data_IF_577739822268
#
_entry.id   IF_577739822268
#
_cell.length_a   1.000
_cell.length_b   1.000
_cell.length_c   1.000
_cell.angle_alpha   90.00
_cell.angle_beta   90.00
_cell.angle_gamma   90.00
#
_symmetry.space_group_name_H-M   'P 1'
#
loop_
_entity.id
_entity.type
_entity.pdbx_description
1 polymer ?
#
# COMPACT_ATOMS: atom_id res chain seq x y z
N UNK A 1 24.96 -4.56 -18.78
CA UNK A 1 24.75 -5.24 -19.33
C UNK A 1 22.96 -5.74 -18.66
N UNK A 2 22.36 -5.54 -19.95
CA UNK A 2 21.13 -5.14 -19.52
C UNK A 2 20.26 -7.18 -20.15
N UNK A 3 19.67 -7.81 -19.14
CA UNK A 3 19.14 -9.01 -19.60
C UNK A 3 17.70 -9.09 -19.73
N UNK A 4 17.13 -9.94 -20.63
CA UNK A 4 15.47 -9.82 -20.83
C UNK A 4 15.11 -10.88 -19.79
N UNK A 5 14.25 -10.58 -19.71
CA UNK A 5 13.59 -11.78 -19.03
C UNK A 5 11.91 -11.84 -19.66
N UNK A 6 11.86 -13.17 -20.31
CA UNK A 6 10.84 -13.99 -20.89
C UNK A 6 9.37 -14.45 -20.27
N UNK A 7 8.27 -13.70 -19.47
CA UNK A 7 7.27 -13.78 -18.75
C UNK A 7 6.09 -14.23 -19.68
N UNK A 8 5.18 -15.08 -19.59
CA UNK A 8 3.95 -15.66 -19.99
C UNK A 8 3.34 -14.97 -19.27
N UNK A 9 2.30 -14.20 -19.41
CA UNK A 9 1.03 -13.60 -18.54
C UNK A 9 -0.48 -13.35 -19.31
N UNK A 10 -0.93 -13.67 -18.99
CA UNK A 10 -2.84 -13.64 -19.70
C UNK A 10 -2.81 -12.41 -20.26
N UNK A 11 -3.45 -12.36 -20.98
CA UNK A 11 -3.91 -11.55 -21.75
C UNK A 11 -5.10 -10.63 -21.12
N UNK A 12 -5.65 -10.87 -20.40
CA UNK A 12 -6.87 -9.75 -19.33
C UNK A 12 -5.28 -8.81 -18.24
N UNK A 13 -4.19 -9.47 -18.10
CA UNK A 13 -3.30 -8.82 -17.32
C UNK A 13 -2.64 -8.21 -18.28
N UNK A 14 -2.02 -8.55 -19.29
CA UNK A 14 -1.23 -7.68 -19.74
C UNK A 14 -2.31 -6.42 -20.14
N UNK A 15 -3.42 -6.34 -20.80
CA UNK A 15 -4.20 -5.32 -21.07
C UNK A 15 -4.06 -4.18 -20.05
N UNK A 16 -4.82 -4.90 -18.46
CA UNK A 16 -4.78 -3.97 -17.79
C UNK A 16 -3.78 -3.15 -17.29
N UNK A 17 -1.83 -3.79 -17.50
CA UNK A 17 -1.19 -3.45 -17.53
C UNK A 17 -1.14 -2.21 -18.40
N UNK A 18 -1.22 -2.19 -19.19
CA UNK A 18 -1.12 -1.20 -20.73
C UNK A 18 -2.02 0.14 -19.91
N UNK A 19 -3.15 -0.02 -19.61
CA UNK A 19 -4.15 0.95 -18.84
C UNK A 19 -3.64 2.01 -18.25
N UNK A 20 -3.34 0.98 -16.97
CA UNK A 20 -2.33 1.67 -15.98
C UNK A 20 -1.42 2.08 -16.42
N UNK A 21 -0.40 1.63 -17.36
CA UNK A 21 1.25 2.07 -17.71
C UNK A 21 0.80 3.45 -18.53
N UNK A 22 -0.14 3.58 -18.65
CA UNK A 22 -0.74 4.55 -20.03
C UNK A 22 -0.96 5.90 -18.83
N UNK A 23 -1.88 5.15 -18.48
CA UNK A 23 -2.99 6.55 -17.92
C UNK A 23 -1.51 6.95 -16.04
N UNK A 24 -0.67 5.87 -16.09
CA UNK A 24 0.79 6.57 -14.74
C UNK A 24 1.94 7.34 -15.29
N UNK A 25 1.53 7.36 -16.76
CA UNK A 25 2.78 7.98 -17.74
C UNK A 25 4.20 7.56 -17.90
N UNK A 26 4.31 5.91 -17.65
CA UNK A 26 5.12 5.13 -18.26
C UNK A 26 5.44 5.03 -19.64
N UNK A 27 6.56 5.10 -19.59
CA UNK A 27 7.65 5.05 -21.39
C UNK A 27 7.15 3.51 -21.91
N UNK A 28 6.84 2.42 -21.08
CA UNK A 28 6.04 1.71 -21.80
C UNK A 28 5.61 0.63 -20.77
N UNK A 29 5.08 -0.45 -21.41
CA UNK A 29 4.72 -1.63 -19.99
C UNK A 29 6.04 -2.06 -19.65
N UNK A 30 7.38 -2.47 -20.25
CA UNK A 30 8.39 -2.48 -19.58
C UNK A 30 8.85 -2.41 -18.74
N UNK A 31 9.02 -0.37 -18.91
CA UNK A 31 9.46 0.06 -17.95
C UNK A 31 8.40 0.17 -16.20
N UNK A 32 7.13 0.20 -16.39
CA UNK A 32 6.09 0.24 -15.56
C UNK A 32 6.55 -1.37 -15.18
N UNK A 33 6.94 -2.74 -15.60
CA UNK A 33 7.07 -3.94 -14.74
C UNK A 33 8.61 -3.54 -14.15
N UNK A 34 9.83 -3.31 -14.40
CA UNK A 34 10.78 -2.76 -13.89
C UNK A 34 10.65 -2.07 -12.75
N UNK A 35 10.19 -0.82 -12.64
CA UNK A 35 9.92 -0.26 -11.38
C UNK A 35 9.10 -0.78 -10.51
N UNK A 36 8.08 -1.27 -11.09
CA UNK A 36 7.75 -2.59 -9.75
C UNK A 36 8.10 -3.10 -9.34
N UNK A 37 8.88 -4.15 -10.05
CA UNK A 37 9.96 -4.78 -9.30
C UNK A 37 11.06 -4.31 -8.48
N UNK A 38 11.31 -2.99 -9.04
CA UNK A 38 12.62 -2.76 -8.31
C UNK A 38 11.77 -2.15 -6.63
N UNK A 39 10.55 -1.56 -6.77
CA UNK A 39 9.94 -0.78 -5.89
C UNK A 39 9.35 -1.91 -4.80
N UNK A 40 9.16 -3.39 -5.27
CA UNK A 40 8.84 -4.51 -4.20
C UNK A 40 10.44 -4.76 -3.83
N UNK A 41 11.16 -5.02 -4.57
CA UNK A 41 12.71 -5.37 -3.90
C UNK A 41 13.39 -4.32 -3.09
N UNK A 42 13.37 -3.09 -3.06
CA UNK A 42 14.15 -2.41 -2.99
C UNK A 42 13.62 -1.24 -1.88
N UNK A 43 12.51 -0.77 -2.00
CA UNK A 43 11.87 -0.23 -1.21
C UNK A 43 11.18 -0.24 -0.14
N UNK A 44 11.90 -0.24 0.97
CA UNK A 44 11.52 -0.42 2.11
C UNK A 44 9.80 -0.20 2.84
N UNK A 45 8.98 -1.24 3.08
CA UNK A 45 7.57 -0.64 3.32
C UNK A 45 7.26 0.20 4.41
N UNK A 46 6.62 1.77 3.94
CA UNK A 46 6.30 2.79 4.76
C UNK A 46 5.80 2.53 6.20
N UNK A 47 5.30 0.83 6.15
CA UNK A 47 4.40 0.39 7.33
C UNK A 47 4.92 -0.96 7.06
N UNK A 48 5.96 -1.50 8.53
CA UNK A 48 6.14 -2.55 8.73
C UNK A 48 4.94 -3.45 8.69
N UNK A 49 5.15 -5.29 8.88
CA UNK A 49 4.00 -5.99 8.98
C UNK A 49 4.09 -5.94 10.55
N UNK A 50 5.00 -5.73 11.58
CA UNK A 50 4.50 -5.23 12.81
C UNK A 50 3.89 -4.43 13.13
N UNK A 51 4.07 -3.31 12.43
CA UNK A 51 3.15 -2.31 13.05
C UNK A 51 1.58 -2.07 11.98
N UNK A 52 1.41 -2.53 10.84
CA UNK A 52 0.14 -3.44 10.27
C UNK A 52 -0.36 -4.24 11.38
N UNK A 53 0.23 -4.89 11.89
CA UNK A 53 -0.37 -6.09 12.82
C UNK A 53 -0.92 -5.42 14.26
N UNK A 54 0.19 -4.48 14.93
CA UNK A 54 -0.51 -2.90 15.77
C UNK A 54 -1.95 -2.34 15.71
N UNK A 55 -2.13 -2.08 14.58
CA UNK A 55 -3.07 -1.04 14.09
C UNK A 55 -4.26 -1.90 13.78
N UNK A 56 -4.00 -3.06 13.42
CA UNK A 56 -5.41 -4.03 13.52
C UNK A 56 -5.57 -4.24 14.45
N UNK A 57 -4.54 -5.07 15.12
CA UNK A 57 -5.36 -4.85 16.79
C UNK A 57 -5.53 -4.11 17.90
N UNK A 58 -5.11 -2.33 17.64
CA UNK A 58 -5.92 -1.32 18.31
C UNK A 58 -6.96 -1.31 17.61
N UNK A 59 -7.95 -1.42 16.01
CA UNK A 59 -8.67 -1.11 16.08
C UNK A 59 -9.82 -2.07 16.10
N UNK A 60 -9.45 -3.44 16.59
CA UNK A 60 -10.48 -4.42 16.85
C UNK A 60 -10.64 -4.47 18.80
N UNK A 61 -10.00 -3.63 19.41
CA UNK A 61 -9.69 -3.41 20.95
C UNK A 61 -10.90 -2.10 20.74
N UNK A 62 -10.69 -1.21 19.87
CA UNK A 62 -11.37 0.28 19.84
C UNK A 62 -12.75 -0.33 19.60
N UNK A 63 -12.92 -1.09 18.51
CA UNK A 63 -14.29 -1.96 18.06
C UNK A 63 -15.10 -2.50 19.11
N UNK A 64 -14.28 -3.80 20.01
CA UNK A 64 -14.95 -4.11 21.30
C UNK A 64 -15.26 -3.53 22.05
N UNK A 65 -14.52 -2.40 22.68
CA UNK A 65 -14.48 -1.74 23.52
C UNK A 65 -15.76 -0.46 23.39
N UNK A 66 -16.17 -0.50 22.13
CA UNK A 66 -16.72 1.26 21.73
C UNK A 66 -15.93 2.04 22.16
N UNK A 67 -14.67 2.79 21.97
CA UNK A 67 -14.10 3.62 22.77
C UNK A 67 -14.64 4.44 21.91
N UNK A 68 -14.89 4.49 20.74
CA UNK A 68 -15.32 5.52 19.34
C UNK A 68 -15.58 7.12 20.80
N UNK A 69 -15.25 7.92 20.58
CA UNK A 69 -15.73 9.51 20.89
C UNK A 69 -15.87 10.56 20.25
N UNK A 70 -16.61 11.48 20.89
CA UNK A 70 -16.42 12.93 19.55
C UNK A 70 -15.46 13.88 20.53
N UNK A 71 -14.78 14.71 18.86
CA UNK A 71 -13.77 15.58 19.42
C UNK A 71 -14.14 16.22 20.87
N UNK A 72 -14.90 16.50 21.15
CA UNK A 72 -14.86 17.14 22.31
C UNK A 72 -14.56 16.64 23.47
N UNK A 73 -15.02 15.11 23.45
CA UNK A 73 -15.07 14.31 24.47
C UNK A 73 -13.10 14.20 24.35
N UNK A 74 -12.31 13.80 23.30
CA UNK A 74 -10.86 13.53 23.46
C UNK A 74 -10.60 15.16 23.71
N UNK A 75 -10.84 15.98 23.53
CA UNK A 75 -10.13 17.61 23.88
C UNK A 75 -10.21 18.09 25.86
N UNK A 76 -11.36 17.42 26.03
CA UNK A 76 -11.90 17.12 27.44
C UNK A 76 -10.60 16.35 28.26
N UNK A 77 -10.68 15.01 27.61
CA UNK A 77 -9.82 14.17 28.50
C UNK A 77 -7.88 14.19 28.41
N UNK A 78 -7.16 15.37 27.28
CA UNK A 78 -6.42 16.00 26.89
C UNK A 78 -6.24 17.14 27.85
N UNK A 79 -7.25 18.25 28.32
CA UNK A 79 -6.62 19.30 28.93
C UNK A 79 -6.80 18.98 30.20
N UNK A 80 -6.87 17.38 30.90
CA UNK A 80 -6.54 17.32 32.14
C UNK A 80 -5.25 16.72 32.71
N UNK A 81 -4.45 17.13 31.97
CA UNK A 81 -3.17 16.57 32.15
C UNK A 81 -2.34 17.95 32.72
#
# INVERSE_FOLDING_TARGET
MNTQINVRIPQKLLSSVRSYSDEHGYGSVQDFIKETIREKLFDEPEISKEELALVKKLADLTEKKKLYGTERELFSKLRRR
#
